data_IF_752686451736
#
_entry.id   IF_752686451736
#
_cell.length_a   1.000
_cell.length_b   1.000
_cell.length_c   1.000
_cell.angle_alpha   90.00
_cell.angle_beta   90.00
_cell.angle_gamma   90.00
#
_symmetry.space_group_name_H-M   'P 1'
#
loop_
_entity.id
_entity.type
_entity.pdbx_description
1 polymer ?
#
# COMPACT_ATOMS: atom_id res chain seq x y z
N UNK A 1 -2.65 39.51 -3.42
CA UNK A 1 -2.12 38.43 -4.43
C UNK A 1 -0.75 37.52 -4.32
N UNK A 2 -1.29 36.49 -3.53
CA UNK A 2 0.23 35.59 -3.26
C UNK A 2 -0.42 34.25 -3.13
N UNK A 3 0.59 33.69 -4.15
CA UNK A 3 0.74 32.62 -4.94
C UNK A 3 1.03 31.57 -3.80
N UNK A 4 0.85 30.40 -3.20
CA UNK A 4 1.02 29.58 -2.49
C UNK A 4 1.29 28.36 -2.96
N UNK A 5 3.03 28.33 -3.80
CA UNK A 5 3.60 27.35 -4.20
C UNK A 5 3.42 26.18 -2.99
N UNK A 6 2.49 25.05 -3.52
CA UNK A 6 2.75 23.74 -3.47
C UNK A 6 3.93 23.52 -3.79
N UNK A 7 4.59 22.62 -2.35
CA UNK A 7 5.77 21.75 -2.89
C UNK A 7 5.10 20.51 -2.83
N UNK A 8 6.00 19.90 -4.41
CA UNK A 8 5.19 18.39 -4.62
C UNK A 8 6.89 17.71 -4.59
N UNK A 9 7.35 17.30 -3.17
CA UNK A 9 8.47 16.09 -3.13
C UNK A 9 8.22 15.33 -4.19
N UNK A 10 8.29 14.89 -5.04
CA UNK A 10 8.30 13.63 -5.92
C UNK A 10 9.99 13.05 -5.17
N UNK A 11 9.85 12.25 -4.34
CA UNK A 11 11.05 10.94 -4.28
C UNK A 11 10.54 9.40 -5.38
N UNK A 12 11.55 10.02 -6.72
CA UNK A 12 11.89 8.68 -7.31
C UNK A 12 12.44 7.84 -6.50
N UNK A 13 11.90 6.88 -6.18
CA UNK A 13 12.78 5.78 -5.87
C UNK A 13 12.94 4.70 -6.83
N UNK A 14 13.88 4.24 -7.45
CA UNK A 14 14.30 3.23 -8.66
C UNK A 14 13.02 2.14 -8.46
N UNK A 15 12.32 2.14 -9.21
CA UNK A 15 11.49 0.68 -9.94
C UNK A 15 13.04 0.13 -10.56
N UNK A 16 12.73 -1.31 -9.82
CA UNK A 16 13.70 -2.81 -9.79
C UNK A 16 12.91 -3.19 -10.99
N UNK A 17 13.54 -3.37 -12.40
CA UNK A 17 12.45 -3.42 -13.86
C UNK A 17 13.20 -4.76 -13.77
N UNK A 18 12.27 -5.60 -12.94
CA UNK A 18 12.78 -7.19 -12.97
C UNK A 18 11.19 -7.01 -14.35
N UNK A 19 12.05 -7.39 -15.58
CA UNK A 19 11.63 -7.88 -17.23
C UNK A 19 10.16 -7.46 -17.09
N UNK A 20 9.68 -6.83 -17.70
CA UNK A 20 8.55 -6.27 -18.39
C UNK A 20 8.07 -7.68 -19.25
N UNK A 21 7.09 -8.47 -19.12
CA UNK A 21 6.33 -9.25 -19.69
C UNK A 21 5.22 -9.14 -19.68
N UNK A 22 4.77 -8.67 -21.73
CA UNK A 22 3.53 -8.67 -21.49
C UNK A 22 2.73 -9.43 -21.52
N UNK A 23 0.93 -8.44 -21.83
CA UNK A 23 0.03 -8.70 -20.98
C UNK A 23 -0.27 -10.20 -21.83
N UNK A 24 -0.40 -11.66 -21.31
CA UNK A 24 -1.16 -12.62 -21.23
C UNK A 24 -0.19 -13.54 -20.65
N UNK A 25 1.26 -13.48 -19.95
CA UNK A 25 2.10 -14.16 -19.06
C UNK A 25 1.36 -14.87 -17.77
N UNK A 26 0.61 -15.62 -17.32
CA UNK A 26 -0.07 -16.67 -16.41
C UNK A 26 1.29 -17.28 -15.47
N UNK A 27 2.52 -16.53 -15.27
CA UNK A 27 3.61 -16.75 -14.67
C UNK A 27 3.40 -16.00 -13.24
N UNK A 28 2.59 -16.86 -12.47
CA UNK A 28 2.75 -16.26 -11.51
C UNK A 28 3.88 -16.41 -10.70
N UNK A 29 4.15 -15.56 -9.49
CA UNK A 29 6.01 -15.88 -9.05
C UNK A 29 5.00 -16.82 -7.67
N UNK A 30 5.95 -17.77 -7.50
CA UNK A 30 5.54 -18.73 -6.67
C UNK A 30 6.90 -18.16 -5.38
N UNK A 31 6.48 -18.18 -3.96
CA UNK A 31 7.23 -17.97 -2.70
C UNK A 31 7.01 -19.09 -2.04
N UNK A 32 7.48 -20.57 -2.34
CA UNK A 32 7.61 -21.27 -1.59
C UNK A 32 8.51 -21.71 -1.15
N UNK A 33 8.71 -21.37 0.45
CA UNK A 33 10.14 -21.80 1.09
C UNK A 33 11.00 -20.64 1.13
N UNK A 34 10.13 -19.56 0.73
CA UNK A 34 10.44 -18.29 1.10
C UNK A 34 10.42 -17.65 2.84
N UNK A 35 11.51 -17.68 3.18
CA UNK A 35 11.51 -16.97 4.51
C UNK A 35 11.88 -15.32 5.04
N UNK A 36 11.64 -14.76 6.00
CA UNK A 36 11.35 -13.57 6.81
C UNK A 36 12.56 -13.74 7.57
N UNK A 37 13.63 -13.21 7.44
CA UNK A 37 14.97 -12.55 8.11
C UNK A 37 14.28 -11.13 9.11
N UNK A 38 14.68 -11.49 10.48
CA UNK A 38 15.32 -10.24 11.33
C UNK A 38 16.11 -10.14 11.67
N UNK A 39 16.73 -9.16 11.70
CA UNK A 39 18.43 -8.91 12.30
C UNK A 39 17.93 -7.97 12.77
N UNK A 40 18.76 -7.13 13.82
CA UNK A 40 18.96 -5.92 14.86
C UNK A 40 20.32 -5.79 14.83
N UNK A 41 20.95 -4.85 13.77
CA UNK A 41 22.54 -4.26 14.02
C UNK A 41 22.22 -3.74 15.29
N UNK A 42 23.42 -3.84 16.34
CA UNK A 42 23.76 -3.26 17.47
C UNK A 42 24.45 -2.41 17.38
N UNK A 43 25.70 -2.11 16.39
CA UNK A 43 26.43 -1.31 16.10
C UNK A 43 26.59 -1.20 15.08
N UNK A 44 27.90 -0.05 14.55
CA UNK A 44 27.43 0.50 13.18
C UNK A 44 28.22 -0.94 12.20
N UNK A 45 29.55 -1.64 12.57
CA UNK A 45 30.01 -2.73 11.84
C UNK A 45 28.97 -3.29 11.02
N UNK A 46 28.19 -3.77 12.53
CA UNK A 46 26.98 -5.27 11.86
C UNK A 46 25.82 -4.02 11.08
N UNK A 47 25.37 -2.60 11.03
CA UNK A 47 25.09 -2.01 10.18
C UNK A 47 25.26 -1.52 9.04
N UNK A 48 26.37 -1.44 8.84
CA UNK A 48 27.61 -1.39 7.43
C UNK A 48 27.49 -2.94 7.00
N UNK A 49 27.14 -3.41 7.21
CA UNK A 49 26.90 -5.26 7.19
C UNK A 49 25.75 -4.72 6.03
N UNK A 50 24.51 -4.84 7.17
CA UNK A 50 23.45 -5.21 6.71
C UNK A 50 23.04 -3.86 5.11
N UNK A 51 23.76 -2.56 5.29
CA UNK A 51 23.63 -1.91 4.32
C UNK A 51 24.06 -2.38 3.40
N UNK A 52 25.60 -3.11 3.45
CA UNK A 52 26.28 -3.25 2.19
C UNK A 52 25.40 -4.27 1.30
N UNK A 53 24.71 -5.19 2.20
CA UNK A 53 24.03 -5.89 1.67
C UNK A 53 22.65 -5.77 0.94
N UNK A 54 21.74 -4.46 1.38
CA UNK A 54 20.84 -3.78 0.58
C UNK A 54 21.52 -3.07 -0.52
N UNK A 55 22.42 -2.70 -0.53
CA UNK A 55 23.14 -1.67 -1.85
C UNK A 55 23.93 -2.23 -2.77
N UNK A 56 24.62 -3.81 -2.49
CA UNK A 56 25.44 -4.44 -4.01
C UNK A 56 24.29 -5.10 -4.68
N UNK A 57 25.04 -5.02 -6.01
CA UNK A 57 24.18 -6.11 -7.10
C UNK A 57 24.51 -7.34 -6.66
N UNK A 58 25.33 -7.55 -6.12
CA UNK A 58 25.93 -9.31 -5.54
C UNK A 58 24.65 -10.00 -4.61
N UNK A 59 23.32 -9.12 -3.67
CA UNK A 59 22.61 -9.31 -3.22
C UNK A 59 21.15 -8.65 -3.37
N UNK A 60 21.08 -8.24 -4.76
CA UNK A 60 19.80 -8.01 -5.43
C UNK A 60 18.60 -9.28 -5.40
N UNK A 61 19.44 -10.74 -5.35
CA UNK A 61 18.40 -11.23 -4.70
C UNK A 61 17.40 -11.01 -3.67
N UNK A 62 18.21 -10.84 -2.79
CA UNK A 62 17.09 -10.84 -1.32
C UNK A 62 16.00 -9.00 -1.04
N UNK A 63 15.05 -9.50 -0.99
CA UNK A 63 14.27 -8.25 -0.71
C UNK A 63 14.55 -8.14 0.63
N UNK A 64 14.36 -6.68 0.64
CA UNK A 64 14.47 -5.83 1.75
C UNK A 64 13.10 -5.62 2.08
N UNK A 65 11.92 -5.80 3.05
CA UNK A 65 10.88 -5.29 3.45
C UNK A 65 10.62 -4.13 4.83
N UNK A 66 11.88 -4.03 5.36
CA UNK A 66 12.73 -3.10 6.07
C UNK A 66 13.84 -2.97 6.10
N UNK A 67 14.45 -2.19 5.63
CA UNK A 67 15.84 -1.75 5.06
C UNK A 67 16.43 -1.26 6.68
N UNK A 68 17.85 -1.78 6.19
CA UNK A 68 18.74 -0.71 7.33
C UNK A 68 19.01 0.66 7.41
N UNK A 69 18.19 1.26 8.66
CA UNK A 69 18.18 2.51 8.58
C UNK A 69 19.70 3.47 9.71
N UNK A 70 19.21 2.65 10.68
CA UNK A 70 19.49 2.84 12.32
C UNK A 70 20.24 2.02 13.08
N UNK A 71 21.33 1.68 13.96
CA UNK A 71 21.41 0.96 15.46
C UNK A 71 20.14 0.77 15.68
N UNK A 72 19.99 -0.56 16.49
CA UNK A 72 19.28 -0.85 17.45
C UNK A 72 17.06 -1.10 16.60
N UNK A 73 17.63 -0.90 15.66
CA UNK A 73 16.47 -0.87 14.25
C UNK A 73 16.08 -2.31 14.09
N UNK A 74 14.85 -2.64 13.92
CA UNK A 74 14.87 -4.48 12.87
C UNK A 74 14.92 -3.89 11.35
N UNK A 75 16.07 -4.77 11.10
CA UNK A 75 15.88 -4.90 9.20
C UNK A 75 15.24 -6.57 9.07
N UNK A 76 14.21 -6.34 7.91
CA UNK A 76 13.52 -7.35 7.90
C UNK A 76 13.95 -7.51 6.22
N UNK A 77 14.37 -9.14 5.76
CA UNK A 77 14.76 -9.20 4.35
C UNK A 77 13.92 -10.52 3.86
N UNK A 78 13.37 -10.89 3.07
CA UNK A 78 12.35 -11.95 2.51
C UNK A 78 14.08 -12.85 1.58
N UNK A 79 14.35 -13.90 2.11
CA UNK A 79 15.49 -14.54 1.57
C UNK A 79 14.74 -15.75 0.72
N UNK A 80 15.30 -16.14 -0.38
CA UNK A 80 15.27 -17.27 -1.21
C UNK A 80 15.43 -18.55 -0.83
N UNK A 81 15.15 -19.66 -0.98
CA UNK A 81 15.17 -21.18 -0.57
C UNK A 81 16.70 -21.47 -0.15
N UNK A 82 17.06 -21.46 -1.78
CA UNK A 82 18.02 -21.75 -2.09
C UNK A 82 19.57 -20.77 -1.96
N UNK A 83 18.91 -19.62 -1.25
CA UNK A 83 19.76 -18.71 -0.27
C UNK A 83 20.30 -18.54 0.93
N UNK A 84 19.31 -18.88 1.57
CA UNK A 84 19.21 -19.38 2.80
C UNK A 84 20.65 -19.83 3.49
N UNK A 85 21.50 -20.60 3.27
CA UNK A 85 22.81 -21.36 3.22
C UNK A 85 23.69 -20.51 3.37
N UNK A 86 23.57 -19.79 2.62
CA UNK A 86 24.82 -18.51 2.28
C UNK A 86 24.45 -17.17 3.12
N UNK A 87 23.56 -17.18 2.95
CA UNK A 87 23.40 -15.52 3.85
C UNK A 87 23.07 -16.09 5.37
N UNK A 88 22.84 -17.14 5.71
CA UNK A 88 23.25 -17.74 7.40
C UNK A 88 24.65 -17.56 7.54
N UNK A 89 25.45 -17.75 6.71
CA UNK A 89 26.92 -18.52 6.81
C UNK A 89 27.68 -16.82 6.68
N UNK A 90 27.14 -16.07 5.77
CA UNK A 90 27.52 -14.06 6.09
C UNK A 90 27.14 -13.89 7.06
N UNK A 91 26.03 -13.86 7.40
CA UNK A 91 25.23 -13.22 9.35
C UNK A 91 26.28 -14.01 10.15
N UNK A 92 26.35 -15.43 9.95
CA UNK A 92 27.58 -16.00 11.25
C UNK A 92 28.78 -15.36 11.07
N UNK A 93 29.28 -15.23 9.91
CA UNK A 93 30.60 -14.74 9.79
C UNK A 93 30.87 -13.34 10.22
N UNK A 94 29.84 -12.42 10.53
CA UNK A 94 29.60 -11.09 10.96
C UNK A 94 29.29 -10.94 12.40
N UNK A 95 28.69 -12.39 12.92
CA UNK A 95 28.14 -12.37 14.51
C UNK A 95 26.86 -11.81 14.53
N UNK A 96 26.19 -11.48 12.98
CA UNK A 96 24.98 -10.62 13.01
C UNK A 96 23.88 -11.80 13.98
N UNK A 97 22.84 -12.20 14.84
CA UNK A 97 21.92 -12.37 15.23
C UNK A 97 20.81 -12.56 14.45
N UNK A 98 20.35 -13.35 14.08
CA UNK A 98 18.89 -13.50 12.67
C UNK A 98 17.87 -14.42 13.81
N UNK A 99 16.64 -14.10 13.48
CA UNK A 99 15.52 -14.42 13.92
C UNK A 99 14.21 -14.84 12.63
N UNK A 100 13.81 -16.06 12.14
CA UNK A 100 12.82 -15.82 11.44
C UNK A 100 11.45 -15.68 11.82
N UNK A 101 10.79 -14.66 11.14
CA UNK A 101 9.70 -14.15 11.50
C UNK A 101 8.45 -14.66 10.58
N UNK A 102 9.31 -15.21 9.31
CA UNK A 102 8.05 -15.66 8.40
C UNK A 102 8.41 -16.52 7.94
N UNK A 103 7.60 -18.01 7.81
CA UNK A 103 8.38 -19.43 7.28
C UNK A 103 8.01 -19.76 6.22
N UNK A 104 7.98 -19.89 4.79
CA UNK A 104 7.17 -20.31 3.58
C UNK A 104 6.07 -19.26 3.24
N UNK A 105 6.79 -18.37 2.95
CA UNK A 105 5.23 -17.16 2.16
C UNK A 105 4.59 -17.17 1.32
N UNK A 106 4.47 -18.32 0.61
CA UNK A 106 3.32 -18.88 -0.10
C UNK A 106 2.10 -19.47 0.71
N UNK A 107 2.24 -19.98 2.20
CA UNK A 107 1.48 -20.55 3.02
C UNK A 107 0.63 -18.96 3.41
N UNK A 108 1.32 -18.21 3.83
CA UNK A 108 0.29 -16.79 3.21
C UNK A 108 -0.56 -15.93 2.58
N UNK A 109 0.13 -16.11 1.57
CA UNK A 109 -0.74 -15.26 0.21
C UNK A 109 -1.36 -16.54 -0.01
N UNK A 110 -0.99 -17.63 -0.17
CA UNK A 110 -2.65 -18.72 -0.05
C UNK A 110 -3.63 -18.42 0.53
N UNK A 111 -3.02 -18.52 1.95
CA UNK A 111 -4.32 -18.21 3.03
C UNK A 111 -5.34 -16.59 2.92
N UNK A 112 -4.23 -15.49 2.33
CA UNK A 112 -4.95 -14.19 2.04
C UNK A 112 -6.06 -14.48 0.70
N UNK A 113 -5.10 -15.14 -0.54
CA UNK A 113 -6.43 -15.42 -1.41
C UNK A 113 -7.40 -15.83 -0.95
N UNK A 114 -7.42 -17.37 -0.30
CA UNK A 114 -8.53 -17.78 0.37
C UNK A 114 -9.38 -16.98 0.89
N UNK A 115 -9.37 -15.87 2.02
CA UNK A 115 -9.96 -15.39 2.30
C UNK A 115 -10.61 -13.82 1.27
N UNK A 116 -9.67 -13.93 0.73
CA UNK A 116 -10.41 -12.86 -0.81
C UNK A 116 -11.29 -13.72 -1.37
N UNK A 117 -11.41 -15.02 -1.82
CA UNK A 117 -12.55 -15.60 -2.16
C UNK A 117 -13.10 -15.96 -1.61
N UNK A 118 -13.38 -15.84 -0.09
CA UNK A 118 -14.75 -16.02 0.51
C UNK A 118 -15.65 -15.30 0.35
N UNK A 119 -16.94 -16.01 0.58
CA UNK A 119 -18.21 -15.06 0.51
C UNK A 119 -18.19 -14.42 1.57
N UNK A 120 -18.77 -12.85 1.29
CA UNK A 120 -18.24 -11.95 1.86
C UNK A 120 -19.45 -11.64 3.04
N UNK A 121 -20.79 -12.65 3.10
CA UNK A 121 -21.68 -12.95 3.90
C UNK A 121 -21.40 -13.67 5.35
N UNK A 122 -20.01 -13.83 4.94
CA UNK A 122 -19.60 -14.93 6.29
C UNK A 122 -19.02 -13.97 6.72
N UNK A 123 -18.16 -12.82 6.70
CA UNK A 123 -17.92 -11.66 7.60
C UNK A 123 -18.96 -10.54 8.15
N UNK A 124 -18.19 -10.14 9.59
CA UNK A 124 -18.96 -9.55 10.76
C UNK A 124 -20.13 -9.00 10.31
N UNK A 125 -21.48 -9.03 10.83
CA UNK A 125 -22.74 -8.55 10.97
C UNK A 125 -22.88 -7.32 11.11
N UNK A 126 -22.92 -6.55 10.62
CA UNK A 126 -22.66 -4.77 10.15
C UNK A 126 -21.49 -4.08 9.39
N UNK A 127 -21.49 -4.77 9.07
CA UNK A 127 -20.01 -4.08 8.47
C UNK A 127 -20.27 -3.89 6.42
N UNK A 128 -19.94 -3.07 6.20
CA UNK A 128 -20.13 -3.04 3.97
C UNK A 128 -18.98 -3.85 3.94
N UNK A 129 -19.99 -5.24 3.30
CA UNK A 129 -19.47 -6.56 2.86
C UNK A 129 -18.37 -6.17 1.75
N UNK A 130 -17.87 -4.88 1.41
CA UNK A 130 -16.40 -4.64 0.59
C UNK A 130 -15.22 -4.57 1.24
N UNK A 131 -15.77 -4.48 2.59
CA UNK A 131 -14.13 -4.00 3.63
C UNK A 131 -13.73 -5.79 4.33
N UNK A 132 -14.44 -6.74 3.84
CA UNK A 132 -14.14 -8.28 4.30
C UNK A 132 -12.96 -8.95 4.05
N UNK A 133 -12.31 -8.06 3.02
CA UNK A 133 -11.03 -8.90 2.55
C UNK A 133 -10.36 -7.76 1.80
N UNK A 134 -9.54 -7.89 0.98
CA UNK A 134 -8.54 -7.23 -0.33
C UNK A 134 -9.15 -7.66 -1.26
N UNK A 135 -9.43 -6.52 -2.07
CA UNK A 135 -9.58 -6.09 -3.39
C UNK A 135 -8.92 -5.53 -4.28
N UNK A 136 -9.52 -6.53 -5.67
CA UNK A 136 -8.24 -6.52 -6.83
C UNK A 136 -8.80 -5.10 -7.37
N UNK A 137 -8.25 -4.57 -8.58
CA UNK A 137 -8.22 -3.13 -9.04
C UNK A 137 -9.74 -2.50 -9.38
N UNK A 138 -10.14 -3.45 -10.05
CA UNK A 138 -11.46 -3.34 -10.97
C UNK A 138 -12.67 -3.21 -9.57
N UNK A 139 -12.15 -4.10 -8.45
CA UNK A 139 -13.48 -3.96 -7.25
C UNK A 139 -13.27 -2.63 -7.06
N UNK A 140 -12.05 -2.47 -6.68
CA UNK A 140 -12.21 -0.39 -5.65
C UNK A 140 -12.85 0.51 -6.51
N UNK A 141 -12.38 0.09 -8.09
CA UNK A 141 -12.69 1.27 -9.15
C UNK A 141 -14.56 1.08 -9.05
N UNK A 142 -14.97 -0.26 -9.04
CA UNK A 142 -16.24 -0.17 -8.82
C UNK A 142 -17.11 0.45 -7.65
N UNK A 143 -15.94 0.16 -6.90
CA UNK A 143 -16.89 0.41 -5.73
C UNK A 143 -16.67 2.30 -5.55
N UNK A 144 -15.80 2.95 -5.90
CA UNK A 144 -15.56 4.33 -5.53
C UNK A 144 -16.74 5.10 -6.90
N UNK A 145 -16.86 4.44 -8.02
CA UNK A 145 -18.48 5.02 -8.91
C UNK A 145 -19.21 4.70 -8.14
N UNK A 146 -19.88 3.29 -7.35
CA UNK A 146 -21.00 3.43 -6.64
C UNK A 146 -21.13 4.14 -5.26
N UNK A 147 -19.81 4.17 -4.79
CA UNK A 147 -19.94 5.35 -3.82
C UNK A 147 -20.58 7.12 -3.84
N UNK A 148 -20.06 7.06 -5.41
CA UNK A 148 -20.58 8.58 -6.19
C UNK A 148 -22.18 8.45 -6.73
N UNK A 149 -22.54 6.97 -7.06
CA UNK A 149 -23.90 7.26 -7.29
C UNK A 149 -24.70 7.18 -6.04
N UNK A 150 -24.45 6.46 -4.84
CA UNK A 150 -25.00 6.73 -3.71
C UNK A 150 -25.46 7.91 -3.05
N UNK A 151 -24.35 8.74 -3.03
CA UNK A 151 -24.08 9.89 -2.61
C UNK A 151 -23.61 11.50 -3.78
N UNK A 152 -24.40 11.70 -4.64
CA UNK A 152 -24.16 12.14 -5.63
C UNK A 152 -24.32 13.70 -5.17
N UNK A 153 -24.66 14.24 -4.26
CA UNK A 153 -24.55 15.91 -3.49
C UNK A 153 -23.46 16.11 -3.38
N UNK A 154 -22.45 15.32 -2.63
CA UNK A 154 -21.34 15.27 -2.17
C UNK A 154 -20.28 14.67 -2.56
N UNK A 155 -20.25 13.80 -3.36
CA UNK A 155 -19.16 12.90 -4.16
C UNK A 155 -19.23 13.07 -5.39
N UNK A 156 -18.18 12.96 -5.97
CA UNK A 156 -17.83 13.07 -7.72
C UNK A 156 -16.57 12.22 -8.14
N UNK A 157 -16.49 11.21 -8.80
CA UNK A 157 -15.44 11.00 -9.27
C UNK A 157 -14.66 11.28 -10.67
N UNK A 158 -13.78 11.01 -11.19
CA UNK A 158 -12.36 11.71 -11.77
C UNK A 158 -11.37 11.13 -12.11
N UNK A 159 -10.87 11.02 -13.22
CA UNK A 159 -9.41 10.95 -13.69
C UNK A 159 -8.69 12.20 -13.29
N UNK A 160 -7.14 11.68 -12.98
CA UNK A 160 -6.25 13.16 -13.16
C UNK A 160 -5.12 12.27 -13.93
N UNK A 161 -5.20 11.21 -14.96
CA UNK A 161 -3.96 11.36 -15.89
C UNK A 161 -4.38 9.67 -15.87
N UNK A 162 -3.46 8.46 -16.41
CA UNK A 162 -3.24 7.49 -16.78
C UNK A 162 -1.69 7.14 -16.16
N UNK A 163 -1.88 5.61 -16.16
CA UNK A 163 -0.78 4.85 -15.61
C UNK A 163 -0.03 4.94 -16.69
N UNK A 164 1.70 4.14 -16.04
CA UNK A 164 2.16 3.39 -17.71
C UNK A 164 1.88 2.93 -18.40
N UNK A 165 0.88 1.39 -17.71
CA UNK A 165 0.08 0.84 -18.84
C UNK A 165 -1.31 1.10 -19.05
N UNK A 166 -1.50 2.50 -19.03
CA UNK A 166 -2.71 3.03 -19.76
C UNK A 166 -3.98 3.30 -19.04
N UNK A 167 -3.73 2.54 -17.43
CA UNK A 167 -4.88 2.68 -16.74
C UNK A 167 -5.39 4.20 -16.17
N UNK A 168 -6.63 4.29 -15.53
CA UNK A 168 -7.12 5.93 -15.63
C UNK A 168 -6.78 5.98 -13.66
N UNK A 169 -6.01 6.56 -13.34
CA UNK A 169 -5.76 7.19 -12.10
C UNK A 169 -7.09 8.23 -11.79
N UNK A 170 -8.11 7.16 -10.68
CA UNK A 170 -9.09 7.60 -9.98
C UNK A 170 -9.49 8.42 -9.14
N UNK A 171 -9.76 9.48 -8.96
CA UNK A 171 -9.86 10.06 -7.92
C UNK A 171 -11.48 10.13 -7.30
N UNK A 172 -11.56 9.90 -6.22
CA UNK A 172 -12.48 10.53 -5.46
C UNK A 172 -12.94 11.81 -4.69
N UNK A 173 -13.60 13.08 -5.01
CA UNK A 173 -13.53 14.35 -4.43
C UNK A 173 -14.83 13.70 -3.23
N UNK A 174 -14.96 13.83 -1.88
CA UNK A 174 -16.15 14.18 -1.20
C UNK A 174 -15.59 15.72 -0.55
N UNK A 175 -17.11 16.61 -0.74
CA UNK A 175 -17.03 17.44 -0.38
C UNK A 175 -18.72 18.36 -0.53
N UNK A 176 -19.16 18.74 0.70
CA UNK A 176 -20.15 19.39 0.30
C UNK A 176 -20.19 20.60 -0.31
N UNK A 177 -21.22 21.15 -1.56
CA UNK A 177 -21.25 22.23 -1.81
C UNK A 177 -21.07 23.43 -1.30
N UNK A 178 -19.61 24.47 -1.54
CA UNK A 178 -19.74 25.56 -0.62
C UNK A 178 -20.52 26.33 -1.15
N UNK A 179 -20.92 27.33 0.07
CA UNK A 179 -22.17 28.15 -0.31
C UNK A 179 -20.83 30.08 -0.39
N UNK A 180 -19.93 29.84 0.10
CA UNK A 180 -19.00 31.13 -0.52
C UNK A 180 -17.80 30.79 -1.63
N UNK A 181 -17.65 32.47 -1.68
CA UNK A 181 -16.62 32.46 -2.69
C UNK A 181 -15.57 32.05 -2.77
N UNK A 182 -15.01 31.65 -1.51
CA UNK A 182 -13.81 31.20 -1.38
C UNK A 182 -13.95 29.74 -1.06
N UNK A 183 -12.75 28.99 -2.41
CA UNK A 183 -12.72 27.76 -2.12
C UNK A 183 -12.64 27.18 -0.69
N UNK A 184 -13.34 25.91 -0.83
CA UNK A 184 -13.25 25.29 0.77
C UNK A 184 -11.36 24.88 0.77
N UNK A 185 -10.78 24.59 1.76
CA UNK A 185 -9.48 24.12 2.17
C UNK A 185 -8.94 22.42 1.57
N UNK A 186 -8.86 21.86 1.10
CA UNK A 186 -8.36 20.38 0.23
C UNK A 186 -7.65 19.64 1.32
N UNK A 187 -7.84 18.12 1.44
CA UNK A 187 -7.35 17.05 2.15
C UNK A 187 -7.15 16.83 1.15
N UNK A 188 -5.74 15.80 0.71
CA UNK A 188 -5.40 14.69 -0.17
C UNK A 188 -5.39 13.22 0.79
N UNK A 189 -5.64 12.39 0.28
CA UNK A 189 -5.32 11.37 1.03
C UNK A 189 -4.78 10.36 -0.30
N UNK A 190 -3.65 9.80 -0.58
CA UNK A 190 -3.41 8.78 -1.44
C UNK A 190 -2.87 7.39 -0.65
N UNK A 191 -3.52 5.87 -1.84
CA UNK A 191 -2.55 4.83 -0.88
C UNK A 191 -2.05 4.02 -1.95
N UNK A 192 -1.47 3.44 -2.00
CA UNK A 192 -0.77 2.00 -2.79
C UNK A 192 0.43 2.34 -3.34
N UNK A 193 0.78 3.74 -3.64
CA UNK A 193 2.19 3.98 -4.31
C UNK A 193 3.06 2.91 -4.10
N UNK A 194 3.30 2.44 -3.40
CA UNK A 194 3.91 0.86 -3.28
C UNK A 194 2.79 -0.58 -3.23
N UNK A 195 2.68 -0.97 -4.56
CA UNK A 195 1.84 -2.10 -5.45
C UNK A 195 1.79 -3.10 -4.27
N UNK A 196 2.75 -3.71 -3.26
CA UNK A 196 2.99 -4.34 -2.43
C UNK A 196 1.93 -3.96 -0.92
N UNK A 197 1.89 -2.96 -0.64
CA UNK A 197 1.35 -2.37 0.43
C UNK A 197 -0.56 -2.05 0.73
N UNK A 198 -0.74 -3.03 0.54
CA UNK A 198 -2.27 -3.72 -0.08
C UNK A 198 -3.19 -3.38 1.14
N UNK A 199 -3.28 -3.19 2.60
CA UNK A 199 -3.71 -2.22 3.40
C UNK A 199 -3.58 -0.75 3.23
N UNK A 200 -3.08 -0.14 2.84
CA UNK A 200 -3.02 1.47 2.61
C UNK A 200 -4.01 1.67 1.46
N UNK A 201 -4.85 0.82 0.01
CA UNK A 201 -5.86 1.79 -0.43
C UNK A 201 -6.99 0.99 0.13
N UNK A 202 -6.99 -0.44 0.60
CA UNK A 202 -8.19 -0.77 1.29
C UNK A 202 -8.07 0.65 2.65
N UNK A 203 -7.61 0.85 3.37
CA UNK A 203 -8.34 2.26 4.20
C UNK A 203 -8.31 3.05 3.87
N UNK A 204 -7.92 3.75 2.57
CA UNK A 204 -8.64 4.94 1.71
C UNK A 204 -9.63 4.62 1.03
N UNK A 205 -10.19 3.63 0.75
CA UNK A 205 -11.75 3.44 0.34
C UNK A 205 -12.59 3.12 1.29
N UNK A 206 -11.79 3.00 2.78
CA UNK A 206 -12.46 2.53 4.21
C UNK A 206 -12.70 4.45 4.10
N UNK A 207 -11.70 5.36 4.39
CA UNK A 207 -12.00 6.81 5.18
C UNK A 207 -12.95 6.92 4.04
N UNK A 208 -12.73 7.26 2.57
CA UNK A 208 -13.99 7.54 1.84
C UNK A 208 -15.49 7.33 1.99
N UNK A 209 -15.77 6.26 2.40
CA UNK A 209 -16.62 5.09 2.67
C UNK A 209 -17.51 5.84 3.69
N UNK A 210 -16.46 5.95 5.17
CA UNK A 210 -17.01 6.60 6.11
C UNK A 210 -17.54 7.82 5.75
N UNK A 211 -16.53 9.08 4.93
CA UNK A 211 -16.93 10.10 5.08
C UNK A 211 -18.43 10.55 4.43
N UNK A 212 -18.54 9.55 3.13
CA UNK A 212 -20.14 9.72 2.41
C UNK A 212 -20.97 9.35 2.89
N UNK A 213 -20.89 7.69 3.44
CA UNK A 213 -22.02 6.67 3.93
C UNK A 213 -22.67 7.67 5.63
N UNK A 214 -21.68 8.20 6.38
CA UNK A 214 -21.77 9.28 8.07
C UNK A 214 -22.59 10.41 7.59
N UNK A 215 -22.08 11.00 6.51
CA UNK A 215 -21.97 12.27 6.44
C UNK A 215 -23.64 12.81 6.91
N UNK A 216 -24.69 12.26 6.44
CA UNK A 216 -26.04 12.32 7.28
C UNK A 216 -26.52 11.81 8.61
N UNK A 217 -25.95 11.16 9.17
CA UNK A 217 -25.44 10.46 10.61
C UNK A 217 -24.60 10.89 11.51
N UNK A 218 -23.92 11.31 11.07
CA UNK A 218 -22.76 12.46 12.24
C UNK A 218 -22.92 13.50 12.03
N UNK A 219 -23.16 14.37 13.31
CA UNK A 219 -22.47 15.75 12.92
C UNK A 219 -21.13 16.41 12.89
N UNK A 220 -20.47 15.21 13.55
CA UNK A 220 -18.78 15.65 13.75
C UNK A 220 -18.31 15.17 11.76
N UNK A 221 -18.88 14.18 11.48
CA UNK A 221 -18.58 13.93 9.70
C UNK A 221 -19.07 14.88 8.71
N UNK A 222 -20.49 15.48 9.16
CA UNK A 222 -20.89 16.57 8.31
C UNK A 222 -20.41 17.65 8.53
N UNK A 223 -19.69 18.13 9.37
CA UNK A 223 -18.92 19.34 9.69
C UNK A 223 -16.97 19.00 9.00
N UNK A 224 -16.69 18.12 8.93
CA UNK A 224 -15.69 17.43 8.12
C UNK A 224 -15.58 18.01 6.58
N UNK A 225 -17.07 16.91 6.19
CA UNK A 225 -17.14 17.20 5.00
C UNK A 225 -17.72 18.46 4.45
N UNK A 226 -18.34 19.62 5.34
CA UNK A 226 -18.45 20.50 4.84
C UNK A 226 -17.52 21.80 5.00
N UNK A 227 -16.56 21.40 5.88
CA UNK A 227 -15.64 22.22 5.73
C UNK A 227 -14.30 22.12 5.04
N UNK A 228 -13.72 20.77 4.46
CA UNK A 228 -13.10 20.58 3.75
C UNK A 228 -13.60 19.68 2.56
N UNK A 229 -12.80 19.54 1.48
CA UNK A 229 -13.13 19.11 0.48
C UNK A 229 -11.78 17.61 0.46
N UNK A 230 -12.47 16.53 0.66
CA UNK A 230 -11.22 15.58 0.42
C UNK A 230 -11.23 14.74 -0.83
N UNK A 231 -9.92 14.44 -1.21
CA UNK A 231 -9.87 14.11 -2.22
C UNK A 231 -8.82 12.51 -1.88
N UNK A 232 -9.76 11.12 -2.42
CA UNK A 232 -9.41 9.69 -2.55
C UNK A 232 -8.74 9.09 -3.16
N UNK A 233 -7.49 8.67 -3.35
CA UNK A 233 -6.75 8.66 -4.89
C UNK A 233 -6.11 6.84 -4.17
N UNK A 234 -6.77 6.14 -4.71
CA UNK A 234 -6.09 4.49 -4.86
C UNK A 234 -5.31 4.08 -6.14
N UNK A 235 -3.88 4.52 -5.81
CA UNK A 235 -2.41 4.49 -6.53
C UNK A 235 -2.54 2.73 -7.06
N UNK A 236 -2.90 2.24 -8.32
CA UNK A 236 -2.30 1.15 -8.92
C UNK A 236 -1.64 1.95 -10.23
#
# INVERSE_FOLDING_TARGET
MLAVVGAVVVFAQLIDTHQFVGPGDDRRQHYSGYSVFRMVPTDEEELSVLKSMANRDEYQFLDFWKGPTVENQPVDVMVPPDKVAFVEQLLIAHRIPRTIVMYDIERYIAKERLEMEMPSFLSFRGSDPFFSGYKQLEEIYKFVDQLAERHPNITSVFSIGESAEGRQLKVIKIGSKSTSVVAKPAIWIDGGIHAREWISPATVAYIAHSLASEYDASDDTRQLVDHFDWYGSDLI
#
